data_IF_883273544060
#
_entry.id   IF_883273544060
#
_cell.length_a   1.000
_cell.length_b   1.000
_cell.length_c   1.000
_cell.angle_alpha   90.00
_cell.angle_beta   90.00
_cell.angle_gamma   90.00
#
_symmetry.space_group_name_H-M   'P 1'
#
loop_
_entity.id
_entity.type
_entity.pdbx_description
1 polymer ?
#
# COMPACT_ATOMS: atom_id res chain seq x y z
N UNK A 1 3.55 9.36 6.26
CA UNK A 1 2.40 8.00 7.04
C UNK A 1 2.21 8.59 8.45
N UNK A 2 2.84 7.28 9.22
CA UNK A 2 2.37 7.45 10.69
C UNK A 2 2.17 8.79 11.37
N UNK A 3 3.24 9.80 11.61
CA UNK A 3 3.91 11.04 11.71
C UNK A 3 2.75 12.03 10.91
N UNK A 4 2.20 11.70 9.93
CA UNK A 4 1.41 12.92 9.39
C UNK A 4 0.05 12.25 9.57
N UNK A 5 -0.16 10.98 9.74
CA UNK A 5 -1.50 10.76 10.11
C UNK A 5 -1.56 11.45 11.66
N UNK A 6 -0.94 10.91 12.26
CA UNK A 6 -0.94 11.46 14.06
C UNK A 6 -0.83 12.85 13.87
N UNK A 7 -0.53 14.06 13.67
CA UNK A 7 -0.39 15.15 13.04
C UNK A 7 -1.88 15.47 12.81
N UNK A 8 -2.47 15.09 11.77
CA UNK A 8 -3.68 14.89 11.24
C UNK A 8 -4.82 14.55 12.31
N UNK A 9 -4.65 13.73 13.49
CA UNK A 9 -5.48 13.47 14.29
C UNK A 9 -5.23 14.14 15.43
N UNK A 10 -3.92 15.14 15.70
CA UNK A 10 -3.70 15.52 16.49
C UNK A 10 -4.81 17.33 16.17
N UNK A 11 -4.64 17.96 14.60
CA UNK A 11 -5.12 19.10 14.40
C UNK A 11 -6.75 18.68 14.40
N UNK A 12 -7.33 17.41 14.19
CA UNK A 12 -8.62 17.01 14.33
C UNK A 12 -9.12 17.34 15.82
N UNK A 13 -8.15 17.06 17.26
CA UNK A 13 -8.68 17.08 17.82
C UNK A 13 -8.72 18.55 18.78
N UNK A 14 -7.59 19.58 18.52
CA UNK A 14 -7.77 20.93 18.15
C UNK A 14 -8.92 21.62 17.69
N UNK A 15 -9.02 21.14 16.76
CA UNK A 15 -10.42 21.92 16.05
C UNK A 15 -11.73 21.34 16.81
N UNK A 16 -11.92 20.56 17.14
CA UNK A 16 -12.82 20.36 18.32
C UNK A 16 -12.75 20.94 19.39
N UNK A 17 -11.77 21.00 20.12
CA UNK A 17 -11.39 21.12 21.39
C UNK A 17 -11.58 22.58 21.04
N UNK A 18 -11.40 23.49 20.03
CA UNK A 18 -11.60 25.06 19.71
C UNK A 18 -12.75 25.13 19.65
N UNK A 19 -13.79 24.37 19.13
CA UNK A 19 -15.06 24.79 18.83
C UNK A 19 -15.90 24.80 19.97
N UNK A 20 -15.65 23.44 21.05
CA UNK A 20 -15.88 23.59 22.08
C UNK A 20 -15.73 24.44 23.19
N UNK A 21 -14.07 25.30 23.08
CA UNK A 21 -13.81 26.08 23.90
C UNK A 21 -14.20 27.70 23.67
N UNK A 22 -14.85 27.91 22.76
CA UNK A 22 -15.32 28.89 21.78
C UNK A 22 -16.61 28.86 22.18
N UNK A 23 -17.58 28.16 22.53
CA UNK A 23 -18.51 28.06 23.21
C UNK A 23 -18.24 28.59 24.88
N UNK A 24 -16.89 28.93 25.29
CA UNK A 24 -16.58 29.67 26.43
C UNK A 24 -15.79 30.40 26.49
N UNK A 25 -16.28 31.63 26.44
CA UNK A 25 -15.71 33.73 26.25
C UNK A 25 -14.09 33.20 25.91
N UNK A 26 -13.66 32.14 24.99
CA UNK A 26 -12.58 32.33 24.81
C UNK A 26 -11.98 33.56 23.35
N UNK A 27 -10.47 33.73 23.92
CA UNK A 27 -9.87 34.96 23.01
C UNK A 27 -10.14 34.62 21.56
N UNK A 28 -10.41 35.88 20.80
CA UNK A 28 -11.11 35.33 19.42
C UNK A 28 -10.14 35.20 18.50
N UNK A 29 -9.18 36.05 19.03
CA UNK A 29 -7.06 35.62 18.29
C UNK A 29 -6.70 33.98 18.45
N UNK A 30 -7.16 33.56 19.36
CA UNK A 30 -6.37 32.42 19.58
C UNK A 30 -7.19 31.13 18.98
N UNK A 31 -8.99 31.34 18.29
CA UNK A 31 -9.56 30.35 17.91
C UNK A 31 -9.41 30.65 16.74
N UNK A 32 -8.60 32.18 15.92
CA UNK A 32 -8.89 32.63 14.71
C UNK A 32 -7.12 31.63 14.26
N UNK A 33 -6.30 31.63 15.31
CA UNK A 33 -4.79 30.93 15.19
C UNK A 33 -4.97 29.78 14.80
N UNK A 34 -6.00 29.00 15.58
CA UNK A 34 -5.61 27.72 15.51
C UNK A 34 -6.73 27.24 14.21
N UNK A 35 -7.70 27.99 14.18
CA UNK A 35 -8.45 27.81 12.97
C UNK A 35 -7.71 27.74 11.70
N UNK A 36 -7.01 28.48 11.05
CA UNK A 36 -5.54 28.72 10.52
C UNK A 36 -4.73 27.36 10.27
N UNK A 37 -4.31 27.43 11.62
CA UNK A 37 -3.14 26.13 11.67
C UNK A 37 -3.33 24.72 11.64
N UNK A 38 -5.13 24.54 11.69
CA UNK A 38 -5.37 23.42 11.73
C UNK A 38 -5.73 22.85 10.52
N UNK A 39 -6.00 24.05 9.59
CA UNK A 39 -7.39 23.76 8.40
C UNK A 39 -5.46 23.63 7.28
N UNK A 40 -4.39 24.39 7.71
CA UNK A 40 -3.40 24.26 7.20
C UNK A 40 -2.55 22.55 7.21
N UNK A 41 -2.39 22.31 8.22
CA UNK A 41 -1.92 21.28 9.11
C UNK A 41 -2.91 19.61 8.23
N UNK A 42 -4.00 19.68 8.29
CA UNK A 42 -5.12 19.08 7.59
C UNK A 42 -5.06 18.47 6.31
N UNK A 43 -4.47 19.90 5.23
CA UNK A 43 -4.47 19.46 3.95
C UNK A 43 -2.82 19.37 3.94
N UNK A 44 -2.19 20.12 4.21
CA UNK A 44 -0.58 19.53 4.11
C UNK A 44 -0.19 18.32 4.37
N UNK A 45 -0.85 17.76 5.37
CA UNK A 45 -0.54 16.27 6.14
C UNK A 45 -1.28 15.13 5.41
N UNK A 46 -2.26 15.56 4.68
CA UNK A 46 -2.53 14.53 3.80
C UNK A 46 -3.00 14.19 2.51
N UNK A 47 -2.01 15.60 2.13
CA UNK A 47 -1.27 15.64 0.88
C UNK A 47 -0.41 14.75 0.85
N UNK A 48 0.61 15.36 1.84
CA UNK A 48 1.92 14.63 2.08
C UNK A 48 1.41 12.94 1.98
N UNK A 49 0.60 12.42 2.79
CA UNK A 49 0.03 10.91 2.75
C UNK A 49 -0.20 10.30 1.78
N UNK A 50 -0.51 11.24 0.47
CA UNK A 50 -0.75 10.81 -0.65
C UNK A 50 0.44 10.38 -1.28
N UNK A 51 1.22 11.84 -1.58
CA UNK A 51 2.56 11.42 -2.30
C UNK A 51 3.48 10.22 -1.11
N UNK A 52 3.61 9.85 -0.11
CA UNK A 52 4.12 8.79 0.69
C UNK A 52 3.44 7.71 -0.17
N UNK A 53 2.55 7.28 -0.34
CA UNK A 53 1.31 6.18 -0.60
C UNK A 53 2.25 6.09 -2.43
N UNK A 54 2.56 7.18 -2.92
CA UNK A 54 3.33 7.26 -4.28
C UNK A 54 4.75 7.00 -4.57
N UNK A 55 5.51 7.07 -3.23
CA UNK A 55 6.70 6.91 -3.44
C UNK A 55 6.74 5.58 -2.85
N UNK A 56 5.90 4.81 -2.08
CA UNK A 56 5.47 3.21 -1.76
C UNK A 56 5.52 2.48 -2.93
N UNK A 57 4.48 3.02 -3.62
CA UNK A 57 3.98 2.22 -5.68
C UNK A 57 5.19 2.00 -5.58
N UNK A 58 6.23 3.02 -5.79
CA UNK A 58 7.26 3.63 -6.90
C UNK A 58 8.51 1.95 -5.93
N UNK A 59 8.32 2.54 -4.88
CA UNK A 59 9.66 1.30 -3.94
C UNK A 59 8.66 -0.18 -4.53
N UNK A 60 7.85 -0.63 -4.18
CA UNK A 60 7.12 -1.56 -4.82
C UNK A 60 7.51 -2.02 -6.14
N UNK A 61 7.51 -1.00 -6.94
CA UNK A 61 7.81 -1.17 -8.58
C UNK A 61 9.48 -1.40 -8.71
N UNK A 62 10.57 -0.83 -8.35
CA UNK A 62 11.26 -0.85 -7.88
C UNK A 62 12.33 -1.99 -7.31
N UNK A 63 11.96 -2.61 -6.58
CA UNK A 63 11.83 -3.89 -5.88
C UNK A 63 11.57 -5.16 -6.99
N UNK A 64 10.52 -4.84 -7.62
CA UNK A 64 10.26 -5.87 -8.79
C UNK A 64 11.50 -6.03 -9.79
N UNK A 65 11.51 -4.98 -10.68
CA UNK A 65 12.25 -4.71 -11.59
C UNK A 65 13.57 -4.39 -11.57
N UNK A 66 13.96 -4.22 -10.25
CA UNK A 66 15.53 -3.60 -10.25
C UNK A 66 16.04 -3.98 -8.85
N UNK A 67 15.77 -5.53 -8.44
CA UNK A 67 16.37 -5.49 -7.41
C UNK A 67 17.67 -4.90 -6.75
N UNK A 68 18.78 -5.33 -7.32
CA UNK A 68 19.99 -4.80 -7.33
C UNK A 68 20.12 -2.74 -6.89
N UNK A 69 19.28 -2.13 -7.92
CA UNK A 69 19.26 -0.90 -7.49
C UNK A 69 18.01 -0.64 -6.21
N UNK A 70 17.26 -1.13 -5.77
CA UNK A 70 16.67 -1.19 -4.56
C UNK A 70 17.67 -1.15 -3.34
N UNK A 71 18.88 -2.27 -3.54
CA UNK A 71 19.78 -2.60 -2.40
C UNK A 71 20.61 -1.07 -1.80
N UNK A 72 20.62 -0.43 -3.28
CA UNK A 72 21.52 0.84 -2.94
C UNK A 72 20.93 1.80 -3.01
N UNK A 73 19.00 1.73 -2.99
CA UNK A 73 18.52 2.93 -2.39
C UNK A 73 17.71 2.87 -1.30
N UNK A 74 18.29 2.22 -0.02
CA UNK A 74 17.95 2.43 1.39
C UNK A 74 18.43 3.94 1.81
N UNK A 75 18.91 4.63 1.56
CA UNK A 75 19.04 5.92 1.98
C UNK A 75 18.24 7.19 1.36
N UNK A 76 18.53 7.53 -0.21
CA UNK A 76 17.73 8.01 -0.91
C UNK A 76 15.93 8.23 -0.85
N UNK A 77 15.39 6.87 -0.07
CA UNK A 77 13.77 7.47 -0.04
C UNK A 77 13.53 8.47 1.12
N UNK A 78 14.10 8.62 2.27
CA UNK A 78 14.22 9.98 3.21
C UNK A 78 14.69 10.90 2.62
N UNK A 79 15.34 10.98 1.40
CA UNK A 79 15.93 12.58 0.90
C UNK A 79 14.14 12.86 -0.01
N UNK A 80 13.61 11.65 -0.57
CA UNK A 80 12.70 12.14 -1.28
C UNK A 80 11.62 12.55 -0.96
N UNK A 81 11.57 11.78 0.26
CA UNK A 81 10.25 12.02 1.63
C UNK A 81 10.26 13.66 2.04
N UNK A 82 11.86 14.30 2.33
CA UNK A 82 11.70 15.01 3.21
C UNK A 82 11.66 16.78 2.10
N UNK A 83 11.82 16.03 0.34
CA UNK A 83 11.45 16.78 -0.53
C UNK A 83 9.98 16.74 -0.52
N UNK A 84 9.26 15.82 -0.46
CA UNK A 84 7.84 15.57 -0.71
C UNK A 84 7.39 16.43 0.69
N UNK A 85 7.19 16.50 1.75
CA UNK A 85 6.98 16.79 2.93
C UNK A 85 6.88 18.27 2.58
N UNK A 86 8.30 18.64 2.51
CA UNK A 86 8.59 20.56 1.97
C UNK A 86 8.39 20.91 0.79
N UNK A 87 7.54 20.10 -0.42
CA UNK A 87 7.07 20.36 -1.30
C UNK A 87 5.47 20.67 -1.53
N UNK A 88 4.38 20.03 -0.19
CA UNK A 88 3.35 19.92 -0.29
C UNK A 88 3.17 21.18 1.56
N UNK A 89 4.27 21.34 2.53
CA UNK A 89 4.02 22.91 2.94
C UNK A 89 4.72 24.01 2.24
N UNK A 90 4.93 23.93 1.30
CA UNK A 90 5.04 24.64 0.49
C UNK A 90 3.56 25.28 -0.50
N UNK A 91 3.32 24.35 -0.97
CA UNK A 91 2.11 24.33 -2.30
C UNK A 91 1.03 24.43 -1.41
N UNK A 92 0.77 24.05 0.00
CA UNK A 92 -0.39 24.22 0.91
C UNK A 92 0.14 25.92 1.87
N UNK A 93 0.93 25.97 1.29
CA UNK A 93 1.45 27.51 2.34
C UNK A 93 0.24 28.33 2.27
N UNK A 94 -0.69 28.39 0.99
CA UNK A 94 -1.96 29.06 0.38
C UNK A 94 -2.79 29.58 1.23
N UNK A 95 -3.13 28.67 2.06
CA UNK A 95 -4.34 28.36 2.97
C UNK A 95 -4.07 29.69 3.89
N UNK A 96 -3.00 29.71 4.86
CA UNK A 96 -2.75 30.03 6.06
C UNK A 96 -3.17 32.02 5.91
N UNK A 97 -3.04 32.45 4.19
CA UNK A 97 -3.78 33.36 3.51
C UNK A 97 -4.83 33.76 3.07
N UNK A 98 -5.38 32.82 3.07
CA UNK A 98 -6.81 32.67 2.53
C UNK A 98 -7.67 32.79 3.90
N UNK A 99 -7.80 31.61 4.76
CA UNK A 99 -8.78 31.28 5.86
C UNK A 99 -8.95 32.14 7.16
N UNK A 100 -10.17 32.92 6.81
CA UNK A 100 -10.26 33.60 8.55
C UNK A 100 -11.53 33.17 9.10
N UNK A 101 -11.43 33.45 10.39
CA UNK A 101 -12.42 33.13 11.37
C UNK A 101 -13.55 33.76 11.03
N UNK A 102 -15.07 33.03 10.60
CA UNK A 102 -15.83 34.09 10.94
C UNK A 102 -16.55 33.89 12.30
N UNK A 103 -16.66 34.99 12.68
CA UNK A 103 -17.17 34.68 14.27
C UNK A 103 -18.63 34.59 13.73
N UNK A 104 -19.96 34.56 12.91
CA UNK A 104 -20.97 34.15 12.86
C UNK A 104 -21.22 33.10 12.29
N UNK A 105 -20.62 32.56 11.44
CA UNK A 105 -20.59 31.00 11.14
C UNK A 105 -20.21 30.04 12.35
N UNK A 106 -19.01 30.99 13.49
CA UNK A 106 -18.00 29.95 13.85
C UNK A 106 -17.42 29.04 13.21
N UNK A 107 -17.25 29.46 12.42
CA UNK A 107 -16.46 28.48 11.34
C UNK A 107 -15.35 28.96 10.29
N UNK A 108 -14.49 28.27 10.02
CA UNK A 108 -12.95 29.15 9.30
C UNK A 108 -13.71 28.43 7.86
N UNK A 109 -13.80 30.23 7.58
CA UNK A 109 -14.30 30.13 6.04
C UNK A 109 -13.12 31.13 4.90
N UNK A 110 -13.28 30.95 3.36
CA UNK A 110 -11.95 31.34 2.69
C UNK A 110 -12.67 33.00 2.12
N UNK A 111 -11.87 33.66 1.78
CA UNK A 111 -11.35 35.37 1.61
C UNK A 111 -11.35 35.38 0.25
N UNK A 112 -10.61 34.90 0.03
CA UNK A 112 -10.14 34.89 -1.25
C UNK A 112 -11.69 35.20 -2.11
N UNK A 113 -11.30 36.06 -3.62
CA UNK A 113 -12.19 36.09 -4.53
C UNK A 113 -12.60 35.18 -4.70
N UNK A 114 -13.95 34.35 -5.12
CA UNK A 114 -14.57 33.32 -5.65
C UNK A 114 -13.99 32.70 -6.81
N UNK A 115 -13.76 33.22 -7.95
CA UNK A 115 -12.95 32.99 -9.14
C UNK A 115 -11.42 32.39 -8.73
N UNK A 116 -10.76 33.56 -8.10
CA UNK A 116 -9.19 32.83 -8.01
C UNK A 116 -9.30 31.85 -6.69
N UNK A 117 -10.15 31.87 -5.75
CA UNK A 117 -10.34 30.58 -4.89
C UNK A 117 -10.20 29.37 -5.32
N UNK A 118 -11.75 29.11 -6.41
CA UNK A 118 -11.99 28.33 -6.93
C UNK A 118 -10.58 27.55 -7.83
N UNK A 119 -10.11 28.20 -8.85
CA UNK A 119 -8.47 28.07 -9.39
C UNK A 119 -7.71 27.38 -8.51
N UNK A 120 -7.39 28.21 -7.71
CA UNK A 120 -6.21 27.38 -6.46
C UNK A 120 -6.85 26.02 -6.16
N UNK A 121 -8.30 25.55 -5.26
CA UNK A 121 -8.55 24.94 -5.23
C UNK A 121 -8.78 23.78 -6.16
N UNK A 122 -8.70 24.07 -7.49
CA UNK A 122 -8.74 22.91 -8.65
C UNK A 122 -6.81 22.80 -8.78
N UNK A 123 -6.40 23.68 -8.35
CA UNK A 123 -4.77 23.26 -8.91
C UNK A 123 -4.48 22.46 -7.52
N UNK A 124 -4.67 22.87 -6.29
CA UNK A 124 -4.53 22.33 -5.03
C UNK A 124 -5.22 20.62 -5.51
N UNK A 125 -6.43 20.28 -5.56
CA UNK A 125 -7.09 18.97 -5.26
C UNK A 125 -6.10 18.25 -6.82
N UNK A 126 -6.23 18.74 -7.90
CA UNK A 126 -5.45 18.24 -9.40
C UNK A 126 -3.64 17.51 -8.55
N UNK A 127 -3.11 18.57 -8.11
CA UNK A 127 -1.85 18.31 -7.56
C UNK A 127 -1.56 17.49 -6.62
N UNK A 128 -2.60 17.28 -5.56
CA UNK A 128 -2.30 16.82 -4.20
C UNK A 128 -2.72 15.36 -4.17
N UNK A 129 -3.79 15.06 -5.18
CA UNK A 129 -4.59 13.61 -4.92
C UNK A 129 -4.43 13.31 -6.45
N UNK A 130 -4.93 14.01 -7.64
CA UNK A 130 -5.27 13.02 -8.76
C UNK A 130 -4.07 12.67 -9.58
N UNK A 131 -2.76 13.71 -9.77
CA UNK A 131 -1.59 13.16 -10.35
C UNK A 131 -0.91 12.17 -9.56
N UNK A 132 -1.03 12.23 -8.46
CA UNK A 132 -0.07 10.85 -7.42
C UNK A 132 -0.98 9.67 -7.79
N UNK A 133 -2.33 9.84 -7.23
CA UNK A 133 -3.33 9.16 -7.48
C UNK A 133 -2.70 8.09 -9.33
N UNK A 134 -3.28 9.50 -9.98
CA UNK A 134 -2.69 8.55 -11.66
C UNK A 134 -1.74 7.78 -11.79
N UNK A 135 -0.86 8.63 -11.03
CA UNK A 135 0.86 7.86 -10.83
C UNK A 135 0.52 6.38 -10.19
N UNK A 136 0.15 6.02 -9.13
CA UNK A 136 0.26 4.97 -8.41
C UNK A 136 -0.77 4.19 -9.25
N UNK A 137 -1.84 4.73 -9.52
CA UNK A 137 -2.83 3.35 -10.91
C UNK A 137 -1.92 2.88 -12.14
N UNK A 138 -0.90 3.63 -12.49
CA UNK A 138 -0.19 3.42 -13.78
C UNK A 138 1.28 2.48 -13.07
N UNK A 139 2.01 2.76 -11.82
CA UNK A 139 3.05 2.01 -11.56
C UNK A 139 2.58 0.61 -10.70
N UNK A 140 1.24 0.80 -9.85
CA UNK A 140 0.41 -0.74 -9.86
C UNK A 140 -0.19 -1.64 -10.78
N UNK A 141 -0.71 -0.76 -12.28
CA UNK A 141 -0.95 -1.54 -12.73
C UNK A 141 -0.14 -2.20 -13.43
N UNK A 142 1.37 -1.60 -14.19
CA UNK A 142 2.76 -2.34 -14.81
C UNK A 142 3.11 -3.52 -13.71
N UNK A 143 2.38 -3.26 -12.30
CA UNK A 143 3.54 -4.40 -11.36
C UNK A 143 2.16 -5.52 -11.75
N UNK A 144 1.50 -5.71 -11.89
CA UNK A 144 -0.10 -6.43 -11.97
C UNK A 144 0.36 -7.04 -13.21
N UNK A 145 0.53 -6.30 -14.63
CA UNK A 145 0.48 -7.18 -15.47
C UNK A 145 2.08 -7.37 -16.09
N UNK A 146 2.90 -6.72 -15.77
CA UNK A 146 3.96 -7.79 -15.85
C UNK A 146 4.46 -8.79 -14.81
N UNK A 147 3.89 -9.03 -13.79
CA UNK A 147 3.64 -10.13 -13.03
C UNK A 147 3.08 -11.22 -13.86
N UNK A 148 1.52 -11.08 -14.22
CA UNK A 148 0.60 -11.87 -14.27
C UNK A 148 0.81 -12.60 -15.66
N UNK A 149 1.32 -11.71 -16.64
CA UNK A 149 2.45 -12.33 -17.88
C UNK A 149 3.24 -13.14 -17.68
N UNK A 150 4.41 -12.78 -16.64
CA UNK A 150 5.38 -14.01 -16.14
C UNK A 150 4.90 -15.20 -15.91
N UNK A 151 3.86 -15.12 -14.58
CA UNK A 151 2.98 -15.95 -14.45
C UNK A 151 2.60 -17.22 -15.22
N UNK A 152 1.92 -15.94 -16.23
CA UNK A 152 1.36 -17.14 -17.84
C UNK A 152 2.38 -17.91 -18.22
N UNK A 153 3.36 -16.76 -19.01
CA UNK A 153 4.36 -17.93 -19.08
C UNK A 153 4.93 -18.73 -18.60
N UNK A 154 4.93 -19.22 -17.34
CA UNK A 154 5.42 -20.13 -16.64
C UNK A 154 4.76 -21.17 -16.51
N UNK A 155 3.88 -20.63 -16.78
CA UNK A 155 2.43 -21.92 -16.23
C UNK A 155 2.08 -22.44 -17.73
N UNK A 156 2.10 -21.89 -18.68
CA UNK A 156 2.65 -22.33 -19.90
C UNK A 156 3.53 -23.10 -20.51
N UNK A 157 4.39 -22.61 -20.42
CA UNK A 157 6.33 -23.15 -20.61
C UNK A 157 6.07 -24.83 -20.06
N UNK A 158 5.45 -24.75 -18.29
CA UNK A 158 4.99 -25.84 -17.71
C UNK A 158 3.92 -27.21 -18.52
N UNK A 159 3.29 -26.56 -18.98
CA UNK A 159 2.30 -27.08 -19.66
C UNK A 159 3.18 -27.83 -20.84
N UNK A 160 3.71 -27.12 -21.40
CA UNK A 160 4.38 -27.35 -22.75
C UNK A 160 5.49 -28.18 -22.18
N UNK A 161 5.98 -28.55 -20.85
CA UNK A 161 7.06 -29.80 -20.70
C UNK A 161 6.66 -30.67 -20.50
N UNK A 162 5.34 -30.68 -19.66
CA UNK A 162 4.42 -31.97 -19.99
C UNK A 162 3.87 -32.56 -21.27
N UNK A 163 3.09 -31.99 -22.04
CA UNK A 163 3.27 -32.41 -23.06
C UNK A 163 4.26 -33.20 -23.71
N UNK A 164 5.49 -32.66 -23.85
CA UNK A 164 6.77 -33.24 -24.25
C UNK A 164 7.14 -34.77 -23.56
N UNK A 165 6.69 -34.69 -22.19
CA UNK A 165 7.34 -35.94 -21.30
C UNK A 165 6.02 -37.17 -21.76
N UNK A 166 4.94 -36.62 -22.33
CA UNK A 166 3.76 -37.88 -22.84
C UNK A 166 4.18 -38.32 -23.60
N UNK A 167 4.34 -37.46 -24.77
CA UNK A 167 4.74 -38.10 -26.24
C UNK A 167 6.12 -38.86 -26.44
N UNK A 168 6.88 -39.41 -25.09
CA UNK A 168 7.77 -39.97 -24.78
C UNK A 168 7.54 -41.15 -24.14
N UNK A 169 6.51 -41.19 -23.38
CA UNK A 169 5.43 -42.24 -22.40
C UNK A 169 4.68 -42.84 -23.57
N UNK A 170 4.15 -42.44 -24.87
CA UNK A 170 3.05 -42.78 -25.60
C UNK A 170 3.62 -43.95 -26.82
N UNK A 171 5.60 -43.41 -26.94
CA UNK A 171 5.78 -44.65 -27.83
C UNK A 171 5.67 -45.93 -27.80
N UNK A 172 4.31 -46.64 -28.41
CA UNK A 172 4.17 -47.87 -28.68
C UNK A 172 5.62 -48.33 -29.81
N UNK A 173 6.44 -48.70 -28.95
CA UNK A 173 7.80 -49.65 -29.70
C UNK A 173 7.64 -51.15 -28.71
N UNK A 174 7.34 -51.92 -30.13
CA UNK A 174 7.56 -53.41 -30.19
C UNK A 174 8.64 -53.86 -29.18
N UNK A 175 8.25 -55.01 -28.15
CA UNK A 175 9.12 -55.60 -27.38
C UNK A 175 10.26 -56.38 -28.25
N UNK A 176 11.58 -56.79 -28.03
CA UNK A 176 13.02 -57.47 -28.12
C UNK A 176 13.19 -57.70 -26.71
N UNK A 177 13.75 -58.82 -26.81
CA UNK A 177 14.03 -59.31 -25.39
C UNK A 177 15.57 -59.73 -25.04
N UNK A 178 16.23 -58.95 -24.86
CA UNK A 178 17.66 -59.10 -23.81
C UNK A 178 18.45 -58.35 -23.02
N UNK A 179 18.83 -58.45 -22.38
CA UNK A 179 19.44 -57.91 -20.69
C UNK A 179 18.07 -57.43 -19.90
N UNK A 180 18.03 -58.07 -19.05
CA UNK A 180 17.88 -57.83 -17.46
C UNK A 180 19.33 -56.88 -16.92
N UNK A 181 19.50 -55.33 -16.57
CA UNK A 181 19.74 -54.72 -15.95
C UNK A 181 19.12 -53.60 -15.26
N UNK A 182 18.94 -53.95 -14.61
CA UNK A 182 18.48 -52.53 -13.34
C UNK A 182 17.42 -51.11 -13.80
N UNK A 183 16.18 -51.67 -13.88
CA UNK A 183 15.15 -50.57 -13.70
C UNK A 183 15.22 -50.05 -12.75
N UNK A 184 16.30 -48.50 -13.06
CA UNK A 184 15.89 -47.79 -11.96
C UNK A 184 14.56 -47.07 -12.29
N UNK A 185 13.89 -47.27 -12.01
CA UNK A 185 12.40 -46.17 -11.53
C UNK A 185 12.96 -44.79 -11.75
N UNK A 186 12.67 -43.78 -12.18
CA UNK A 186 13.04 -42.40 -12.25
C UNK A 186 12.01 -42.30 -10.68
N UNK A 187 13.05 -41.50 -9.47
CA UNK A 187 12.15 -41.48 -8.57
C UNK A 187 11.49 -40.12 -9.03
N UNK A 188 10.01 -40.45 -7.86
CA UNK A 188 8.46 -39.67 -8.17
C UNK A 188 9.94 -37.93 -7.57
N UNK A 189 9.64 -37.31 -8.73
CA UNK A 189 9.94 -36.10 -8.04
C UNK A 189 9.10 -35.43 -7.23
N UNK A 190 8.71 -35.77 -6.08
CA UNK A 190 8.11 -34.65 -5.00
C UNK A 190 8.57 -33.64 -5.09
N UNK A 191 7.29 -33.12 -5.64
CA UNK A 191 7.53 -31.26 -6.27
C UNK A 191 8.07 -30.78 -4.81
N UNK A 192 8.89 -30.63 -4.79
CA UNK A 192 9.65 -29.84 -3.40
C UNK A 192 10.12 -28.63 -4.34
N UNK A 193 9.09 -27.78 -4.06
CA UNK A 193 8.79 -26.43 -4.02
C UNK A 193 10.53 -25.58 -3.76
N UNK A 194 11.33 -25.48 -5.06
CA UNK A 194 12.71 -24.86 -4.53
C UNK A 194 12.55 -23.71 -3.40
N UNK A 195 13.16 -23.99 -2.24
CA UNK A 195 13.62 -22.47 -1.27
C UNK A 195 12.97 -20.97 -1.90
N UNK A 196 13.68 -20.75 -3.28
CA UNK A 196 13.20 -19.98 -3.86
C UNK A 196 12.16 -19.27 -4.91
N UNK A 197 11.28 -20.51 -5.19
CA UNK A 197 9.91 -20.53 -5.04
C UNK A 197 9.28 -20.27 -3.86
N UNK A 198 9.18 -20.75 -2.59
CA UNK A 198 8.69 -20.53 -1.61
C UNK A 198 8.68 -19.22 -1.04
N UNK A 199 9.78 -18.76 -1.16
CA UNK A 199 10.20 -17.21 -0.89
C UNK A 199 9.62 -15.97 -1.90
N UNK A 200 9.16 -15.77 -3.29
CA UNK A 200 8.87 -15.53 -3.71
C UNK A 200 7.39 -15.50 -3.90
N UNK A 201 6.48 -16.29 -3.74
CA UNK A 201 5.01 -16.94 -3.45
C UNK A 201 4.68 -16.10 -2.40
N UNK A 202 5.57 -16.23 -1.11
CA UNK A 202 5.55 -14.80 -0.01
C UNK A 202 5.19 -13.97 -0.48
N UNK A 203 6.58 -13.23 -0.99
CA UNK A 203 6.54 -11.78 -1.48
C UNK A 203 6.01 -11.41 -1.88
N UNK A 204 5.06 -12.34 -3.08
CA UNK A 204 3.88 -11.50 -3.73
C UNK A 204 2.57 -11.95 -3.39
N UNK A 205 2.33 -12.93 -1.86
CA UNK A 205 1.04 -12.94 -1.29
C UNK A 205 1.32 -11.11 -0.05
N UNK A 206 2.18 -11.03 0.45
CA UNK A 206 2.94 -8.98 1.26
C UNK A 206 2.64 -7.93 0.08
N UNK A 207 2.75 -7.99 -1.49
CA UNK A 207 2.96 -7.15 -2.54
C UNK A 207 1.30 -6.91 -2.45
N UNK A 208 0.40 -8.42 -2.59
CA UNK A 208 -0.88 -8.00 -3.15
C UNK A 208 -1.83 -7.77 -1.71
N UNK A 209 -1.48 -7.69 -0.98
CA UNK A 209 -2.12 -7.54 0.45
C UNK A 209 -1.73 -5.74 0.42
N UNK A 210 -0.03 -5.47 0.47
CA UNK A 210 0.25 -3.56 0.37
C UNK A 210 -1.05 -3.10 -1.00
N UNK A 211 -1.24 -3.68 -2.07
CA UNK A 211 -1.28 -3.26 -2.88
C UNK A 211 -3.11 -3.07 -2.85
N UNK A 212 -3.74 -3.80 -2.45
CA UNK A 212 -5.13 -3.70 -1.81
C UNK A 212 -5.46 -2.68 -0.63
N UNK A 213 -4.29 -2.29 0.11
CA UNK A 213 -4.33 -1.33 1.37
C UNK A 213 -4.37 -0.46 0.68
N UNK A 214 -3.54 0.17 -0.31
CA UNK A 214 -3.27 1.10 -1.23
C UNK A 214 -4.48 1.66 -1.77
N UNK A 215 -5.18 0.53 -2.51
CA UNK A 215 -6.39 0.32 -3.21
C UNK A 215 -7.17 1.03 -1.70
N UNK A 216 -7.54 0.75 -1.13
CA UNK A 216 -8.59 0.89 -0.01
C UNK A 216 -8.70 2.43 0.34
N UNK A 217 -7.34 2.43 0.59
CA UNK A 217 -6.74 3.96 0.77
C UNK A 217 -7.65 5.18 0.10
N UNK A 218 -6.75 4.79 -1.21
CA UNK A 218 -7.52 5.88 -2.49
C UNK A 218 -8.75 5.86 -2.65
N UNK A 219 -9.43 5.04 -2.50
CA UNK A 219 -10.91 4.71 -2.48
C UNK A 219 -11.95 5.51 -1.11
N UNK A 220 -11.06 5.57 -0.14
CA UNK A 220 -11.31 6.16 1.14
C UNK A 220 -11.49 7.98 0.88
N UNK A 221 -10.57 8.03 0.00
CA UNK A 221 -10.20 10.17 -0.66
C UNK A 221 -11.27 10.09 -1.21
N UNK A 222 -11.44 8.83 -2.37
CA UNK A 222 -11.67 9.43 -3.25
C UNK A 222 -13.06 10.20 -2.98
N UNK A 223 -13.96 9.90 -2.13
CA UNK A 223 -15.57 10.76 -2.79
C UNK A 223 -15.47 11.90 -1.96
N UNK A 224 -14.26 12.26 -1.26
CA UNK A 224 -14.32 13.80 -0.64
C UNK A 224 -14.16 14.37 -1.78
N UNK A 225 -12.50 13.83 -2.66
CA UNK A 225 -11.86 15.21 -3.32
C UNK A 225 -13.10 15.24 -4.87
N UNK A 226 -13.54 14.64 -4.89
CA UNK A 226 -14.71 14.41 -6.06
C UNK A 226 -16.02 15.15 -5.52
N UNK A 227 -16.03 15.46 -4.50
CA UNK A 227 -17.00 16.04 -3.68
C UNK A 227 -16.41 17.60 -4.63
N UNK A 228 -15.37 17.94 -3.48
CA UNK A 228 -14.40 19.33 -3.49
C UNK A 228 -14.23 19.54 -5.39
N UNK A 229 -14.22 18.72 -5.90
CA UNK A 229 -14.14 18.74 -7.33
C UNK A 229 -15.22 19.33 -7.88
N UNK A 230 -16.14 18.59 -7.32
CA UNK A 230 -17.46 19.08 -8.10
C UNK A 230 -17.96 20.23 -8.05
N UNK A 231 -17.64 20.73 -6.84
CA UNK A 231 -17.73 22.23 -6.03
C UNK A 231 -17.26 23.21 -6.85
N UNK A 232 -15.82 22.95 -7.13
CA UNK A 232 -15.30 24.08 -7.52
C UNK A 232 -14.99 24.02 -8.88
N UNK A 233 -15.94 23.57 -9.47
CA UNK A 233 -16.28 22.91 -11.09
C UNK A 233 -17.11 23.43 -10.95
N UNK A 234 -18.96 24.06 -10.78
CA UNK A 234 -19.75 23.87 -10.46
C UNK A 234 -20.28 25.49 -10.34
N UNK A 235 -21.10 25.76 -11.29
CA UNK A 235 -21.23 27.53 -11.11
C UNK A 235 -22.31 28.17 -9.94
N UNK A 236 -22.37 29.53 -9.64
CA UNK A 236 -22.82 30.07 -8.16
C UNK A 236 -24.22 29.50 -8.26
N UNK A 237 -25.16 29.49 -9.55
CA UNK A 237 -26.33 29.00 -9.01
C UNK A 237 -26.61 27.63 -9.01
N UNK A 238 -25.43 26.77 -9.50
CA UNK A 238 -25.96 24.94 -9.26
C UNK A 238 -25.66 25.00 -8.23
N UNK A 239 -24.74 25.97 -7.24
CA UNK A 239 -24.19 25.66 -5.81
C UNK A 239 -25.71 26.21 -4.67
N UNK A 240 -26.07 26.61 -5.03
CA UNK A 240 -27.67 27.36 -4.36
C UNK A 240 -28.42 25.88 -4.35
N UNK A 241 -28.78 25.73 -5.94
CA UNK A 241 -29.42 24.25 -5.48
C UNK A 241 -29.00 22.78 -4.89
N UNK A 242 -28.03 23.08 -4.84
CA UNK A 242 -26.97 21.51 -4.41
C UNK A 242 -27.29 22.19 -2.54
N UNK A 243 -26.84 22.65 -2.33
CA UNK A 243 -26.49 23.19 -0.81
C UNK A 243 -28.31 23.30 0.03
N UNK A 244 -29.48 23.68 -1.21
CA UNK A 244 -30.70 22.80 -0.85
C UNK A 244 -30.71 21.64 -0.08
N UNK A 245 -30.05 20.95 -0.86
CA UNK A 245 -30.71 19.09 -1.58
C UNK A 245 -29.48 18.62 -0.04
N UNK A 246 -30.82 17.95 0.77
CA UNK A 246 -30.80 17.77 1.91
C UNK A 246 -29.89 16.23 1.63
N UNK A 247 -30.00 15.73 0.57
CA UNK A 247 -28.99 14.36 0.28
C UNK A 247 -27.51 14.88 -0.32
N UNK A 248 -27.30 15.69 -0.73
CA UNK A 248 -26.17 15.90 -1.01
C UNK A 248 -25.24 16.26 0.48
N UNK A 249 -26.05 16.72 0.86
CA UNK A 249 -25.24 17.69 2.29
C UNK A 249 -24.93 16.31 2.98
N UNK A 250 -26.08 15.12 3.13
CA UNK A 250 -25.67 13.90 4.02
C UNK A 250 -24.24 13.15 2.94
N UNK A 251 -24.27 13.59 1.84
CA UNK A 251 -23.12 12.39 1.03
C UNK A 251 -21.53 13.31 1.22
N UNK A 252 -21.96 14.89 0.97
CA UNK A 252 -20.57 15.49 1.87
C UNK A 252 -20.25 15.35 3.06
N UNK A 253 -21.07 15.16 3.84
CA UNK A 253 -20.38 14.59 5.14
C UNK A 253 -19.52 13.44 5.65
N UNK A 254 -20.82 12.61 4.96
CA UNK A 254 -19.74 11.04 5.02
C UNK A 254 -19.05 10.91 4.18
N UNK A 255 -18.36 11.89 3.09
CA UNK A 255 -17.49 11.76 2.23
C UNK A 255 -16.51 12.16 2.82
N UNK A 256 -16.43 13.05 4.03
CA UNK A 256 -15.45 13.61 4.69
C UNK A 256 -15.41 12.80 5.84
N UNK A 257 -16.40 11.85 6.35
CA UNK A 257 -15.99 11.12 7.33
C UNK A 257 -14.98 10.09 7.21
N UNK A 258 -14.99 9.21 5.93
CA UNK A 258 -14.83 8.73 5.52
C UNK A 258 -13.16 8.70 5.30
N UNK A 259 -13.06 10.15 4.73
CA UNK A 259 -11.70 10.81 4.51
C UNK A 259 -10.97 10.64 5.95
N UNK A 260 -11.34 11.58 7.17
CA UNK A 260 -10.94 11.46 7.95
C UNK A 260 -10.54 10.15 9.00
N UNK A 261 -11.56 8.92 8.54
CA UNK A 261 -11.39 7.56 8.92
C UNK A 261 -10.39 6.88 8.84
N UNK A 262 -10.14 7.29 7.30
CA UNK A 262 -8.16 6.79 6.49
C UNK A 262 -7.33 7.24 7.46
N UNK A 263 -7.01 8.28 8.50
CA UNK A 263 -5.64 8.27 9.16
C UNK A 263 -5.67 7.25 10.30
N UNK A 264 -6.78 6.90 10.84
CA UNK A 264 -6.65 6.02 11.85
C UNK A 264 -6.70 4.56 10.97
N UNK A 265 -7.18 4.18 10.08
CA UNK A 265 -7.01 2.96 9.42
C UNK A 265 -5.80 2.58 8.67
N UNK A 266 -4.63 3.55 8.57
CA UNK A 266 -3.28 3.45 8.18
C UNK A 266 -2.76 2.82 9.61
N UNK A 267 -2.87 3.20 10.79
CA UNK A 267 -2.33 2.52 11.77
C UNK A 267 -2.54 1.08 11.68
N UNK A 268 -3.63 0.58 11.80
CA UNK A 268 -4.40 -0.66 11.84
C UNK A 268 -3.66 -1.65 10.59
N UNK A 269 -3.90 -1.03 9.47
CA UNK A 269 -3.08 -1.61 8.34
C UNK A 269 -1.15 -1.74 8.23
N UNK A 270 -0.91 -0.98 9.52
CA UNK A 270 0.76 -1.51 9.47
C UNK A 270 0.91 -3.07 10.66
N UNK A 271 -0.22 -2.41 11.30
CA UNK A 271 0.16 -3.52 12.33
C UNK A 271 -0.55 -5.00 11.59
N UNK A 272 -1.74 -5.01 10.82
CA UNK A 272 -2.01 -6.27 9.96
C UNK A 272 -0.69 -6.78 8.82
N UNK A 273 0.12 -5.76 8.22
CA UNK A 273 1.51 -5.75 7.78
C UNK A 273 2.22 -6.69 8.34
N UNK A 274 2.87 -6.56 10.05
CA UNK A 274 3.80 -6.79 10.56
C UNK A 274 3.43 -7.99 11.57
N UNK A 275 2.15 -8.08 11.90
CA UNK A 275 1.99 -9.38 12.42
C UNK A 275 1.51 -10.80 11.94
N UNK A 276 1.77 -10.09 10.64
CA UNK A 276 1.17 -11.83 9.49
C UNK A 276 2.74 -12.16 9.05
N UNK A 277 3.68 -11.29 8.90
CA UNK A 277 4.32 -11.97 8.87
C UNK A 277 4.98 -13.30 9.43
N UNK A 278 4.88 -14.12 9.22
CA UNK A 278 6.19 -15.51 10.00
C UNK A 278 6.67 -15.16 10.45
N UNK A 279 7.56 -15.10 11.81
CA UNK A 279 8.43 -14.67 12.33
C UNK A 279 9.61 -15.64 12.25
N UNK A 280 10.56 -14.85 11.30
CA UNK A 280 11.68 -15.59 10.44
C UNK A 280 12.61 -16.18 11.37
N UNK A 281 12.40 -15.64 12.66
CA UNK A 281 13.46 -15.81 13.52
C UNK A 281 12.83 -17.38 14.25
N UNK A 282 11.56 -17.48 14.29
CA UNK A 282 10.58 -19.24 14.57
C UNK A 282 11.48 -20.01 13.34
N UNK A 283 11.02 -19.85 12.17
CA UNK A 283 11.53 -20.58 11.30
C UNK A 283 12.80 -21.01 10.95
N UNK A 284 13.60 -19.95 11.47
CA UNK A 284 15.07 -20.57 11.40
C UNK A 284 15.33 -21.36 12.31
N UNK A 285 14.93 -21.05 13.84
CA UNK A 285 14.78 -22.50 14.67
C UNK A 285 14.92 -23.45 14.23
N UNK A 286 13.10 -23.65 13.38
CA UNK A 286 12.88 -24.92 13.40
C UNK A 286 13.42 -25.48 12.15
N UNK A 287 14.31 -25.24 11.51
CA UNK A 287 14.91 -25.33 10.15
C UNK A 287 16.12 -26.14 10.99
N UNK A 288 16.87 -25.44 11.56
CA UNK A 288 18.15 -25.82 12.67
C UNK A 288 17.64 -26.74 13.40
N UNK A 289 16.69 -27.25 14.60
CA UNK A 289 16.11 -28.19 14.91
C UNK A 289 16.10 -29.57 14.08
N UNK A 290 15.27 -28.90 12.84
CA UNK A 290 14.93 -30.22 11.93
C UNK A 290 16.16 -31.18 11.49
N UNK A 291 17.25 -29.93 11.01
CA UNK A 291 18.87 -30.70 10.42
C UNK A 291 19.59 -31.34 11.65
N UNK A 292 19.63 -30.95 12.71
CA UNK A 292 19.96 -31.79 13.70
C UNK A 292 19.16 -33.06 14.36
N UNK A 293 17.91 -32.51 14.11
CA UNK A 293 17.80 -34.25 14.25
C UNK A 293 17.77 -35.09 13.31
N UNK A 294 17.77 -34.93 12.12
CA UNK A 294 18.20 -35.59 10.69
C UNK A 294 19.76 -36.00 11.00
N UNK A 295 20.63 -35.18 11.60
CA UNK A 295 22.17 -35.60 11.74
C UNK A 295 22.41 -36.57 12.88
N UNK A 296 21.53 -36.45 13.93
CA UNK A 296 21.09 -37.38 15.13
C UNK A 296 20.36 -38.57 14.10
N UNK A 297 19.74 -38.91 13.57
CA UNK A 297 19.32 -39.77 13.09
C UNK A 297 20.13 -41.03 11.91
N UNK A 298 20.96 -39.97 11.30
CA UNK A 298 21.99 -40.62 10.91
C UNK A 298 23.33 -41.17 11.40
N UNK A 299 22.99 -40.42 12.63
CA UNK A 299 24.43 -40.66 13.75
C UNK A 299 24.21 -42.38 14.20
N UNK A 300 22.63 -42.73 14.40
CA UNK A 300 22.18 -43.75 14.93
C UNK A 300 22.09 -44.77 13.74
N UNK A 301 21.86 -44.69 12.44
CA UNK A 301 22.33 -45.33 11.70
C UNK A 301 23.70 -46.04 11.12
N UNK A 302 24.20 -45.16 11.46
CA UNK A 302 26.19 -45.64 11.81
C UNK A 302 26.44 -46.11 12.38
N UNK A 303 25.68 -46.56 13.46
CA UNK A 303 26.26 -47.29 14.77
C UNK A 303 25.76 -48.78 14.91
N UNK A 304 24.67 -49.22 14.08
CA UNK A 304 24.60 -50.85 13.37
C UNK A 304 25.72 -51.40 13.36
N UNK A 305 25.83 -52.60 14.22
CA UNK A 305 27.32 -53.48 14.07
C UNK A 305 26.98 -54.39 13.11
N UNK A 306 28.28 -54.19 12.15
CA UNK A 306 28.26 -54.90 10.81
C UNK A 306 28.57 -56.76 11.96
N UNK A 307 27.57 -57.23 11.75
CA UNK A 307 27.70 -58.88 12.67
C UNK A 307 26.63 -59.50 11.95
N UNK A 308 26.65 -59.38 10.20
CA UNK A 308 26.21 -60.68 9.85
C UNK A 308 27.29 -60.60 8.67
N UNK A 309 28.31 -61.50 8.64
CA UNK A 309 28.81 -62.15 7.59
C UNK A 309 29.14 -63.82 7.79
N UNK A 310 28.44 -64.44 7.06
CA UNK A 310 28.58 -65.49 6.91
C UNK A 310 27.13 -66.82 6.68
N UNK A 311 26.66 -66.68 5.26
CA UNK A 311 26.41 -68.09 4.68
C UNK A 311 26.68 -67.84 2.66
#
# INVERSE_FOLDING_TARGET
MAAADTLSLLALMLALGSHHLANRESSTILVASVCKLDTFLIHASSAFGIWCWLILSGLRYLAIHHPYAHLRLHREPMLILVCAAIGCCLLESWILFDVTYLEEARTCGETLPEELGKILQLVEILWTYFVPLSLIIVLDLKLLCCHSTRLLKRFLAHSATLDSAWDVASGVGVPSPANSAALSRPPLRDFVLTPTRVRRVQQLRILKRCLCISIIDLVMNLPNYLVRLYLSLASNETLELVSQNSTFLWFQDFSQLLYFAQFSMNALYLVAINYVLPDRKSRKKETVKAAMAAIHAQQQIATIPRNYKRC
#
